data_IF_339457790623
#
_entry.id   IF_339457790623
#
_cell.length_a   1.000
_cell.length_b   1.000
_cell.length_c   1.000
_cell.angle_alpha   90.00
_cell.angle_beta   90.00
_cell.angle_gamma   90.00
#
_symmetry.space_group_name_H-M   'P 1'
#
loop_
_entity.id
_entity.type
_entity.pdbx_description
1 polymer ?
#
# COMPACT_ATOMS: atom_id res chain seq x y z
N UNK A 1 8.68 -13.70 22.62
CA UNK A 1 7.31 -12.65 23.36
C UNK A 1 7.73 -11.32 22.54
N UNK A 2 9.24 -10.55 22.45
CA UNK A 2 9.16 -9.34 22.00
C UNK A 2 8.52 -8.95 20.81
N UNK A 3 8.31 -10.01 19.82
CA UNK A 3 7.67 -9.53 18.48
C UNK A 3 6.38 -9.44 18.67
N UNK A 4 5.69 -10.70 19.97
CA UNK A 4 4.35 -10.40 19.94
C UNK A 4 3.04 -9.26 20.36
N UNK A 5 4.64 -8.76 21.57
CA UNK A 5 4.45 -7.48 22.20
C UNK A 5 5.69 -6.93 22.31
N UNK A 6 5.70 -5.70 20.76
CA UNK A 6 6.59 -5.12 21.11
C UNK A 6 6.82 -4.33 22.34
N UNK A 7 8.05 -3.81 23.13
CA UNK A 7 7.64 -2.77 24.00
C UNK A 7 7.84 -1.50 23.25
N UNK A 8 7.00 -0.48 23.66
CA UNK A 8 7.01 0.81 22.92
C UNK A 8 8.72 1.78 23.13
N UNK A 9 8.92 2.04 21.85
CA UNK A 9 10.08 3.00 22.01
C UNK A 9 10.15 4.51 22.56
N UNK A 10 11.02 4.97 22.83
CA UNK A 10 10.94 6.12 23.76
C UNK A 10 10.55 7.02 22.66
N UNK A 11 10.55 7.02 21.30
CA UNK A 11 10.06 8.28 20.75
C UNK A 11 9.18 7.49 19.35
N UNK A 12 8.11 8.46 18.69
CA UNK A 12 8.00 9.26 19.59
C UNK A 12 7.09 9.61 20.64
N UNK A 13 7.62 10.43 21.60
CA UNK A 13 6.80 10.84 22.96
C UNK A 13 5.16 10.58 22.92
N UNK A 14 4.75 10.83 24.49
CA UNK A 14 3.32 10.94 24.19
C UNK A 14 2.86 12.43 24.05
N UNK A 15 1.68 12.67 23.53
CA UNK A 15 1.65 14.08 23.23
C UNK A 15 0.38 14.18 24.73
N UNK A 16 0.37 14.83 25.73
CA UNK A 16 -0.35 15.29 26.87
C UNK A 16 -1.45 16.49 26.34
N UNK A 17 -1.08 17.11 26.32
CA UNK A 17 -1.58 18.48 25.27
C UNK A 17 -3.08 18.22 24.55
N UNK A 18 -3.62 18.46 25.19
CA UNK A 18 -5.15 18.25 24.71
C UNK A 18 -5.92 18.91 23.47
N UNK A 19 -4.98 20.13 22.92
CA UNK A 19 -5.40 21.12 21.57
C UNK A 19 -3.81 19.99 20.80
N UNK A 20 -2.93 19.66 21.24
CA UNK A 20 -1.75 18.83 20.40
C UNK A 20 -2.61 17.84 20.01
N UNK A 21 -3.34 16.76 20.77
CA UNK A 21 -4.06 15.68 20.30
C UNK A 21 -5.13 15.66 19.66
N UNK A 22 -5.78 17.04 19.47
CA UNK A 22 -6.95 17.17 18.84
C UNK A 22 -6.41 17.47 17.34
N UNK A 23 -5.64 18.59 17.20
CA UNK A 23 -4.90 18.56 15.95
C UNK A 23 -3.95 17.16 15.59
N UNK A 24 -3.35 16.42 15.88
CA UNK A 24 -3.27 15.49 15.34
C UNK A 24 -4.08 14.39 14.58
N UNK A 25 -5.68 14.50 15.48
CA UNK A 25 -6.64 13.69 14.73
C UNK A 25 -7.18 14.31 14.07
N UNK A 26 -7.61 15.69 13.75
CA UNK A 26 -7.82 16.53 12.48
C UNK A 26 -6.91 15.92 11.30
N UNK A 27 -5.53 16.53 11.73
CA UNK A 27 -4.60 15.97 11.00
C UNK A 27 -4.88 14.61 10.34
N UNK A 28 -5.13 13.70 11.29
CA UNK A 28 -5.31 12.00 10.45
C UNK A 28 -6.66 12.26 9.98
N UNK A 29 -7.47 13.08 10.06
CA UNK A 29 -9.13 12.86 9.36
C UNK A 29 -8.73 13.11 7.97
N UNK A 30 -8.22 14.52 7.75
CA UNK A 30 -7.78 15.57 6.67
C UNK A 30 -6.93 14.68 5.94
N UNK A 31 -5.77 13.92 5.84
CA UNK A 31 -5.11 13.28 5.31
C UNK A 31 -5.45 11.95 4.67
N UNK A 32 -5.78 11.35 5.76
CA UNK A 32 -6.50 9.86 4.76
C UNK A 32 -7.86 10.48 4.14
N UNK A 33 -8.88 11.36 4.49
CA UNK A 33 -9.85 11.69 4.07
C UNK A 33 -9.71 12.23 2.99
N UNK A 34 -8.63 12.61 2.40
CA UNK A 34 -8.24 13.23 0.57
C UNK A 34 -6.77 12.09 0.01
N UNK A 35 -6.80 10.97 0.84
CA UNK A 35 -5.23 9.36 0.16
C UNK A 35 -6.41 8.39 0.83
N UNK A 36 -6.07 7.37 1.51
CA UNK A 36 -5.89 6.41 1.52
C UNK A 36 -7.30 6.07 1.97
N UNK A 37 -7.49 6.67 3.01
CA UNK A 37 -8.83 6.51 3.57
C UNK A 37 -10.05 6.27 2.67
N UNK A 38 -9.97 7.54 1.85
CA UNK A 38 -11.53 7.55 0.56
C UNK A 38 -11.07 6.69 -0.33
N UNK A 39 -9.90 6.56 -0.80
CA UNK A 39 -9.44 5.29 -1.33
C UNK A 39 -10.25 3.51 -0.69
N UNK A 40 -10.29 3.54 0.88
CA UNK A 40 -10.60 2.40 1.34
C UNK A 40 -12.37 2.86 1.32
N UNK A 41 -13.01 3.80 1.71
CA UNK A 41 -14.23 4.25 1.55
C UNK A 41 -14.84 3.83 0.05
N UNK A 42 -14.36 4.45 -0.92
CA UNK A 42 -14.65 4.30 -2.47
C UNK A 42 -14.20 2.67 -2.64
N UNK A 43 -13.61 1.39 -2.42
CA UNK A 43 -13.43 0.58 -2.90
C UNK A 43 -14.16 -0.58 -1.79
N UNK A 44 -14.82 0.19 -0.94
CA UNK A 44 -16.00 -0.64 0.40
C UNK A 44 -16.98 -0.63 -0.82
N UNK A 45 -17.49 0.86 -0.82
CA UNK A 45 -18.44 0.53 -2.30
C UNK A 45 -18.75 0.14 -3.62
N UNK A 46 -17.05 -0.07 -4.23
CA UNK A 46 -16.97 -0.66 -5.08
C UNK A 46 -17.27 -1.96 -4.89
N UNK A 47 -17.01 -2.54 -4.03
CA UNK A 47 -17.20 -4.19 -3.72
C UNK A 47 -18.99 -4.31 -3.47
N UNK A 48 -19.65 -3.53 -2.79
CA UNK A 48 -21.19 -3.79 -3.01
C UNK A 48 -21.63 -3.41 -3.81
N UNK A 49 -21.02 -2.70 -4.52
CA UNK A 49 -21.74 -2.66 -6.07
C UNK A 49 -21.90 -3.70 -6.93
N UNK A 50 -20.45 -4.18 -6.83
CA UNK A 50 -20.19 -5.53 -7.04
C UNK A 50 -20.61 -7.06 -6.82
N UNK A 51 -21.12 -6.98 -5.50
CA UNK A 51 -21.95 -8.14 -4.93
C UNK A 51 -23.64 -8.16 -4.99
N UNK A 52 -23.79 -6.78 -5.17
CA UNK A 52 -25.22 -6.76 -5.84
C UNK A 52 -25.26 -6.50 -7.10
N UNK A 53 -24.34 -6.93 -8.30
CA UNK A 53 -24.67 -7.24 -9.98
C UNK A 53 -25.01 -8.59 -9.27
N UNK A 54 -25.91 -8.88 -10.88
CA UNK A 54 -25.92 -10.04 -10.43
C UNK A 54 -25.07 -11.31 -11.56
N UNK A 55 -23.98 -10.73 -11.72
CA UNK A 55 -22.66 -11.48 -11.96
C UNK A 55 -21.87 -11.87 -10.83
N UNK A 56 -21.68 -12.99 -10.90
CA UNK A 56 -20.47 -13.54 -9.75
C UNK A 56 -18.94 -12.89 -9.65
N UNK A 57 -18.63 -12.63 -8.59
CA UNK A 57 -17.36 -11.65 -8.25
C UNK A 57 -16.15 -12.52 -9.17
N UNK A 58 -15.88 -13.36 -9.57
CA UNK A 58 -15.01 -14.06 -10.05
C UNK A 58 -15.25 -14.14 -11.66
N UNK A 59 -15.83 -13.49 -11.71
CA UNK A 59 -16.98 -13.39 -13.63
C UNK A 59 -16.64 -11.94 -13.55
N UNK A 60 -16.08 -10.86 -12.85
CA UNK A 60 -15.72 -9.61 -13.20
C UNK A 60 -14.48 -9.01 -12.94
N UNK A 61 -14.33 -7.98 -13.23
CA UNK A 61 -12.80 -7.52 -13.40
C UNK A 61 -12.75 -6.02 -12.74
N UNK A 62 -11.60 -6.01 -11.90
CA UNK A 62 -10.99 -4.85 -11.40
C UNK A 62 -9.25 -4.46 -12.00
N UNK A 63 -9.36 -3.37 -13.07
CA UNK A 63 -8.42 -2.86 -13.54
C UNK A 63 -7.71 -1.89 -12.53
N UNK A 64 -6.21 -2.07 -12.86
CA UNK A 64 -5.51 -0.86 -12.85
C UNK A 64 -4.53 -0.46 -13.69
N UNK A 65 -4.05 0.70 -13.65
CA UNK A 65 -3.39 1.16 -14.67
C UNK A 65 -3.93 1.05 -16.34
N UNK A 66 -5.17 1.87 -16.04
CA UNK A 66 -5.82 1.73 -17.57
C UNK A 66 -5.46 3.35 -18.49
N UNK A 67 -5.54 2.81 -19.92
CA UNK A 67 -5.82 4.10 -20.58
C UNK A 67 -6.33 4.88 -19.97
N UNK A 68 -5.93 6.36 -19.50
CA UNK A 68 -6.59 7.57 -19.56
C UNK A 68 -6.74 8.22 -20.79
N UNK A 69 -6.05 8.08 -21.81
CA UNK A 69 -6.32 8.97 -23.25
C UNK A 69 -5.75 8.35 -24.15
N UNK A 70 -6.57 8.63 -25.48
CA UNK A 70 -6.61 8.37 -27.00
C UNK A 70 -5.06 8.32 -27.42
N UNK A 71 -4.62 9.61 -27.05
CA UNK A 71 -3.36 9.99 -27.77
C UNK A 71 -1.69 9.71 -26.87
N UNK A 72 -1.20 9.03 -27.22
CA UNK A 72 -0.15 8.33 -26.53
C UNK A 72 0.75 9.41 -25.67
N UNK A 73 0.58 10.08 -26.11
CA UNK A 73 2.03 11.73 -25.33
C UNK A 73 1.08 11.94 -24.47
N UNK A 74 -0.49 11.91 -24.29
CA UNK A 74 -1.14 12.82 -23.29
C UNK A 74 -1.26 11.46 -22.23
N UNK A 75 -1.41 10.37 -22.89
CA UNK A 75 -1.89 9.02 -21.77
C UNK A 75 -0.58 9.16 -20.75
N UNK A 76 0.76 8.77 -21.83
CA UNK A 76 1.87 9.23 -21.13
C UNK A 76 2.22 10.06 -19.77
N UNK A 77 1.50 11.54 -20.25
CA UNK A 77 1.57 12.16 -19.13
C UNK A 77 0.27 11.96 -17.82
N UNK A 78 -0.67 11.81 -18.34
CA UNK A 78 -1.25 11.35 -17.08
C UNK A 78 -1.03 10.01 -16.09
N UNK A 79 -0.28 9.03 -16.74
CA UNK A 79 0.28 8.00 -16.12
C UNK A 79 1.46 8.40 -15.06
N UNK A 80 2.37 9.61 -15.67
CA UNK A 80 3.24 10.15 -14.86
C UNK A 80 2.56 11.06 -13.46
N UNK A 81 1.71 11.69 -13.92
CA UNK A 81 0.74 12.96 -13.16
C UNK A 81 0.16 11.83 -12.13
N UNK A 82 -0.08 10.62 -12.60
CA UNK A 82 -1.12 9.66 -11.82
C UNK A 82 0.09 9.14 -10.52
N UNK A 83 1.30 8.58 -11.08
CA UNK A 83 2.47 8.43 -10.20
C UNK A 83 2.92 9.26 -9.23
N UNK A 84 3.02 10.68 -9.41
CA UNK A 84 3.71 11.86 -8.96
C UNK A 84 2.63 12.61 -8.14
N UNK A 85 1.10 11.89 -7.94
CA UNK A 85 0.09 12.13 -7.40
C UNK A 85 0.13 11.65 -5.46
N UNK A 86 0.24 9.73 -6.13
CA UNK A 86 0.98 9.04 -4.65
C UNK A 86 2.35 9.18 -4.26
N UNK A 87 3.30 9.49 -4.93
CA UNK A 87 4.36 10.08 -4.48
C UNK A 87 4.17 11.50 -3.43
N UNK A 88 3.42 12.43 -4.02
CA UNK A 88 2.77 13.48 -3.26
C UNK A 88 2.10 13.32 -2.11
N UNK A 89 1.21 12.22 -2.27
CA UNK A 89 0.92 11.30 -0.95
C UNK A 89 1.76 11.05 0.57
N UNK A 90 2.83 10.64 -0.30
CA UNK A 90 3.58 9.87 0.55
C UNK A 90 4.41 11.43 1.23
N UNK A 91 4.43 12.09 0.32
CA UNK A 91 5.61 13.00 0.53
C UNK A 91 4.93 14.18 1.98
N UNK A 92 3.70 14.22 1.29
CA UNK A 92 2.70 15.34 2.56
C UNK A 92 2.98 14.00 3.80
N UNK A 93 2.82 13.27 3.70
CA UNK A 93 2.94 12.81 5.18
C UNK A 93 4.22 12.77 5.98
N UNK A 94 5.45 12.36 5.15
CA UNK A 94 6.69 12.66 5.76
C UNK A 94 6.98 14.07 6.29
N UNK A 95 6.49 14.94 5.46
CA UNK A 95 6.35 16.97 5.79
C UNK A 95 5.78 16.55 6.87
N UNK A 96 4.65 16.19 6.94
CA UNK A 96 4.04 16.55 8.82
C UNK A 96 4.94 15.87 10.14
N UNK A 97 5.06 14.88 9.54
CA UNK A 97 6.44 14.23 10.65
C UNK A 97 7.53 15.42 10.81
N UNK A 98 7.71 15.17 9.81
CA UNK A 98 8.90 16.34 10.38
C UNK A 98 8.71 17.79 10.75
N UNK A 99 7.60 18.43 10.02
CA UNK A 99 7.01 19.51 10.80
C UNK A 99 6.59 19.45 12.42
N UNK A 100 6.40 18.13 12.66
CA UNK A 100 6.06 17.63 13.89
C UNK A 100 7.63 17.57 14.72
N UNK A 101 8.41 17.20 14.15
CA UNK A 101 9.54 17.22 15.26
C UNK A 101 10.28 15.98 14.82
N UNK A 102 9.51 15.11 14.00
CA UNK A 102 10.59 14.12 14.06
C UNK A 102 11.18 14.12 12.78
N UNK A 103 12.71 13.44 12.95
CA UNK A 103 13.85 13.56 11.71
C UNK A 103 13.09 11.95 10.91
N UNK A 104 13.39 12.08 9.20
CA UNK A 104 13.18 10.93 8.79
C UNK A 104 13.98 9.49 8.86
N UNK A 105 15.13 9.82 9.47
CA UNK A 105 16.25 8.80 10.24
C UNK A 105 15.56 8.02 11.00
N UNK A 106 14.35 8.77 12.23
CA UNK A 106 13.64 7.77 13.15
C UNK A 106 12.52 6.92 12.68
N UNK A 107 11.97 7.21 11.45
CA UNK A 107 10.87 6.07 10.62
C UNK A 107 11.66 5.72 9.49
N UNK A 108 13.10 5.43 9.71
CA UNK A 108 13.89 4.45 8.90
C UNK A 108 13.86 4.99 7.44
N UNK A 109 13.79 6.15 6.97
CA UNK A 109 14.36 6.67 5.86
C UNK A 109 15.62 7.22 6.13
N UNK A 110 16.77 6.53 6.41
CA UNK A 110 18.35 7.23 6.29
C UNK A 110 18.99 6.13 5.23
N UNK A 111 20.12 6.63 4.98
CA UNK A 111 21.32 6.17 3.84
C UNK A 111 22.08 4.73 4.08
N UNK A 112 21.76 4.48 5.78
CA UNK A 112 22.85 4.00 6.36
C UNK A 112 23.42 2.18 5.55
N UNK A 113 22.41 1.55 5.37
CA UNK A 113 22.35 0.66 4.78
C UNK A 113 21.30 0.16 3.49
N UNK A 114 21.66 0.42 2.37
CA UNK A 114 21.12 0.56 1.04
C UNK A 114 20.85 -1.05 0.71
N UNK A 115 22.03 -1.28 0.59
CA UNK A 115 22.08 -3.18 -0.22
C UNK A 115 21.43 -3.68 0.87
N UNK A 116 21.25 -3.44 2.26
CA UNK A 116 20.92 -5.04 3.01
C UNK A 116 19.72 -4.60 3.05
N UNK A 117 19.08 -3.13 2.72
CA UNK A 117 17.62 -2.99 2.63
C UNK A 117 17.20 -3.21 1.41
N UNK A 118 17.26 -3.58 0.34
CA UNK A 118 17.13 -3.74 -0.51
C UNK A 118 17.11 -5.39 -0.58
N UNK A 119 18.17 -6.12 0.11
CA UNK A 119 18.07 -7.32 -0.06
C UNK A 119 16.89 -8.02 0.65
N UNK A 120 16.87 -7.51 1.78
CA UNK A 120 15.53 -7.79 2.75
C UNK A 120 14.23 -7.48 2.16
N UNK A 121 14.34 -6.49 1.41
CA UNK A 121 13.04 -6.21 0.92
C UNK A 121 12.79 -7.08 -0.40
N UNK A 122 13.91 -7.34 -1.11
CA UNK A 122 13.21 -8.79 -2.19
C UNK A 122 13.05 -9.64 -1.54
N UNK A 123 13.61 -10.51 -0.39
CA UNK A 123 13.44 -11.57 0.43
C UNK A 123 12.01 -11.05 1.17
N UNK A 124 11.29 -10.02 1.52
CA UNK A 124 9.93 -10.14 1.74
C UNK A 124 8.89 -9.98 0.71
N UNK A 125 9.27 -9.47 -0.68
CA UNK A 125 8.53 -9.21 -1.59
C UNK A 125 8.48 -11.10 -2.17
N UNK A 126 9.95 -11.57 -1.72
CA UNK A 126 9.42 -13.76 -2.03
C UNK A 126 8.23 -13.63 -0.76
N UNK A 127 8.38 -13.99 -0.08
CA UNK A 127 8.04 -14.51 1.55
C UNK A 127 6.31 -14.16 1.42
N UNK A 128 6.20 -12.74 1.04
CA UNK A 128 4.39 -12.57 0.86
C UNK A 128 4.17 -12.77 -0.75
N UNK A 129 4.78 -12.35 -1.37
CA UNK A 129 4.56 -12.48 -3.09
C UNK A 129 3.83 -13.58 -3.61
N UNK A 130 4.98 -15.21 -3.21
CA UNK A 130 4.22 -16.24 -3.64
C UNK A 130 3.29 -16.73 -2.62
N UNK A 131 3.21 -16.78 -1.24
CA UNK A 131 1.85 -17.17 -0.68
C UNK A 131 0.63 -16.41 -1.23
N UNK A 132 1.06 -14.88 -1.49
CA UNK A 132 -0.07 -13.83 -1.56
C UNK A 132 -0.56 -14.11 -3.35
N UNK A 133 0.42 -14.95 -3.78
CA UNK A 133 -0.51 -15.18 -5.41
C UNK A 133 -1.26 -16.60 -5.27
N UNK A 134 -1.15 -17.24 -4.22
CA UNK A 134 -1.72 -18.78 -4.19
C UNK A 134 -3.02 -18.17 -3.13
N UNK A 135 -2.85 -17.54 -2.22
CA UNK A 135 -4.03 -17.22 -1.92
C UNK A 135 -5.32 -16.11 -2.63
N UNK A 136 -4.33 -15.26 -3.88
CA UNK A 136 -5.54 -14.66 -4.84
C UNK A 136 -5.83 -16.15 -5.71
N UNK A 137 -5.15 -16.88 -6.17
CA UNK A 137 -5.64 -18.02 -6.93
C UNK A 137 -6.84 -19.09 -6.24
N UNK A 138 -6.80 -18.66 -5.05
CA UNK A 138 -7.58 -19.95 -4.23
C UNK A 138 -9.31 -18.76 -4.07
N UNK A 139 -8.92 -17.74 -3.59
CA UNK A 139 -9.66 -16.48 -3.04
C UNK A 139 -10.92 -16.36 -4.59
N UNK A 140 -9.79 -16.21 -5.73
CA UNK A 140 -10.11 -16.22 -6.91
C UNK A 140 -11.38 -17.31 -7.62
N UNK A 141 -10.71 -18.79 -7.23
CA UNK A 141 -11.15 -20.03 -7.78
C UNK A 141 -12.83 -20.27 -6.91
N UNK A 142 -12.52 -19.46 -5.64
CA UNK A 142 -13.69 -20.01 -4.94
C UNK A 142 -15.02 -18.72 -5.14
N UNK A 143 -14.81 -17.97 -5.66
CA UNK A 143 -15.90 -16.90 -5.60
C UNK A 143 -15.69 -15.35 -4.87
N UNK A 144 -14.47 -15.56 -4.06
CA UNK A 144 -14.51 -14.46 -3.24
C UNK A 144 -13.87 -13.16 -3.89
N UNK A 145 -12.92 -13.78 -4.99
CA UNK A 145 -12.26 -12.45 -5.03
C UNK A 145 -12.36 -12.17 -7.04
N UNK A 146 -12.39 -11.05 -7.38
CA UNK A 146 -12.27 -10.39 -8.86
C UNK A 146 -11.30 -10.71 -9.57
N UNK A 147 -11.28 -10.65 -11.01
CA UNK A 147 -10.57 -11.24 -11.84
C UNK A 147 -9.44 -9.46 -11.96
N UNK A 148 -8.34 -10.03 -11.62
CA UNK A 148 -7.70 -8.17 -11.09
C UNK A 148 -6.18 -8.26 -12.15
N UNK A 149 -6.82 -7.17 -13.12
CA UNK A 149 -5.96 -7.03 -14.13
C UNK A 149 -4.96 -5.74 -13.78
N UNK A 150 -3.76 -5.67 -13.38
CA UNK A 150 -2.49 -5.25 -12.90
C UNK A 150 -2.57 -4.01 -13.84
N UNK A 151 -2.61 -4.51 -15.32
CA UNK A 151 -2.46 -3.24 -16.20
C UNK A 151 -3.21 -3.72 -17.47
N UNK A 152 -3.95 -3.03 -17.85
CA UNK A 152 -4.64 -3.08 -19.47
C UNK A 152 -3.90 -1.79 -20.37
N UNK A 153 -2.85 -1.31 -20.22
CA UNK A 153 -2.13 -0.78 -20.88
C UNK A 153 -1.81 -1.29 -22.00
N UNK A 154 -1.83 -0.54 -23.30
CA UNK A 154 -1.25 -1.05 -24.44
C UNK A 154 0.20 -1.33 -25.02
N UNK A 155 0.80 -1.63 -25.80
CA UNK A 155 2.46 -1.45 -26.12
C UNK A 155 2.56 -0.73 -26.42
N UNK A 156 3.42 0.28 -25.59
CA UNK A 156 4.38 0.91 -25.78
C UNK A 156 5.45 1.25 -25.11
N UNK A 157 6.42 1.85 -25.89
CA UNK A 157 7.78 1.87 -25.58
C UNK A 157 7.84 2.83 -23.92
N UNK A 158 6.75 3.48 -23.09
CA UNK A 158 6.91 3.77 -22.47
C UNK A 158 5.94 3.37 -21.07
N UNK A 159 5.46 1.81 -21.40
CA UNK A 159 4.55 1.27 -20.70
C UNK A 159 5.32 0.72 -19.39
N UNK A 160 6.37 -0.26 -20.12
CA UNK A 160 7.48 -0.68 -18.61
C UNK A 160 7.64 0.66 -17.72
N UNK A 161 8.21 1.98 -18.05
CA UNK A 161 8.51 3.05 -17.58
C UNK A 161 7.15 3.60 -16.34
N UNK A 162 6.26 3.68 -17.16
CA UNK A 162 5.03 4.17 -16.27
C UNK A 162 4.57 2.83 -15.24
N UNK A 163 4.82 1.89 -15.56
CA UNK A 163 4.27 1.35 -14.45
C UNK A 163 5.01 0.89 -13.47
N UNK A 164 6.44 1.09 -13.68
CA UNK A 164 7.72 1.19 -12.51
C UNK A 164 7.21 2.50 -11.54
N UNK A 165 7.00 3.56 -12.20
CA UNK A 165 6.47 4.42 -11.39
C UNK A 165 5.40 4.57 -10.30
N UNK A 166 4.61 3.96 -11.02
CA UNK A 166 3.34 3.70 -10.64
C UNK A 166 3.71 2.89 -9.19
N UNK A 167 4.48 1.65 -9.56
CA UNK A 167 4.41 0.56 -8.30
C UNK A 167 5.88 1.63 -7.46
N UNK A 168 5.82 1.86 -7.39
CA UNK A 168 7.06 2.48 -6.78
C UNK A 168 6.47 3.44 -6.10
N UNK A 169 5.51 4.60 -6.97
CA UNK A 169 4.43 4.91 -6.10
C UNK A 169 3.71 4.97 -5.00
N UNK A 170 3.10 4.02 -5.55
CA UNK A 170 2.12 3.06 -4.68
C UNK A 170 2.67 2.46 -3.45
N UNK A 171 3.58 2.00 -3.74
CA UNK A 171 4.62 1.05 -2.43
C UNK A 171 5.14 2.41 -1.84
N UNK A 172 5.45 3.59 -1.88
CA UNK A 172 6.13 4.75 -1.44
C UNK A 172 4.39 5.58 -0.42
N UNK A 173 3.47 5.89 -1.48
CA UNK A 173 2.48 6.27 -0.55
C UNK A 173 1.84 5.32 0.51
N UNK A 174 1.44 3.85 0.26
CA UNK A 174 0.99 3.00 1.37
C UNK A 174 2.11 2.99 2.73
N UNK A 175 3.43 2.81 1.84
CA UNK A 175 4.01 2.51 3.30
C UNK A 175 4.62 3.51 4.22
N UNK A 176 4.87 5.19 3.67
CA UNK A 176 4.96 5.71 4.32
C UNK A 176 3.29 6.22 4.95
N UNK A 177 2.67 5.88 4.51
CA UNK A 177 1.03 6.83 5.03
C UNK A 177 1.02 6.20 6.25
N UNK A 178 0.47 4.57 5.57
CA UNK A 178 -0.31 3.59 6.53
C UNK A 178 0.53 3.00 7.50
N UNK A 179 1.81 2.96 7.23
CA UNK A 179 3.33 2.14 8.22
C UNK A 179 3.74 3.50 8.77
N UNK A 180 4.40 4.30 8.69
CA UNK A 180 5.40 4.71 9.09
C UNK A 180 4.79 6.28 9.82
N UNK A 181 3.87 6.92 9.01
CA UNK A 181 2.89 8.31 9.35
C UNK A 181 1.96 7.59 10.80
N UNK A 182 0.96 6.64 10.08
CA UNK A 182 -0.05 6.53 10.79
C UNK A 182 0.65 5.49 12.33
N UNK A 183 1.15 4.51 12.02
CA UNK A 183 1.98 4.52 13.18
C UNK A 183 2.70 5.16 14.53
N UNK A 184 3.14 6.23 13.86
CA UNK A 184 4.35 7.10 14.65
C UNK A 184 2.74 8.02 15.11
N UNK A 185 1.68 8.59 14.77
CA UNK A 185 0.64 9.26 15.10
C UNK A 185 -0.09 8.59 16.19
N UNK A 186 -0.64 7.66 15.84
CA UNK A 186 -1.38 6.91 17.03
C UNK A 186 -0.39 6.13 17.97
N UNK A 187 0.90 6.59 18.25
CA UNK A 187 1.63 6.17 19.31
C UNK A 187 1.80 7.52 19.54
N UNK A 188 1.88 8.76 19.08
CA UNK A 188 1.77 9.75 19.88
C UNK A 188 0.56 10.43 20.46
N UNK A 189 -0.71 9.58 20.25
CA UNK A 189 -1.75 9.38 20.66
C UNK A 189 -2.44 8.69 21.60
N UNK A 190 -1.00 7.56 21.85
CA UNK A 190 -0.78 6.85 23.31
C UNK A 190 -1.94 5.64 22.64
N UNK A 191 -2.12 5.15 21.57
CA UNK A 191 -2.57 3.27 21.04
C UNK A 191 -1.43 2.89 21.23
N UNK A 192 -2.19 1.59 21.99
CA UNK A 192 -0.45 0.58 22.16
C UNK A 192 -0.28 0.07 21.03
N UNK A 193 1.00 -0.58 20.75
CA UNK A 193 1.43 -0.97 19.73
C UNK A 193 0.63 -1.87 18.18
N UNK A 194 0.19 -2.89 19.06
CA UNK A 194 -0.61 -4.21 18.69
C UNK A 194 -2.16 -3.74 17.97
N UNK A 195 -2.45 -2.74 19.20
CA UNK A 195 -3.81 -2.09 18.17
C UNK A 195 -3.57 -1.26 16.79
N UNK A 196 -2.96 -0.62 17.29
CA UNK A 196 -2.22 0.55 16.38
C UNK A 196 -1.45 -0.58 14.90
N UNK A 197 -1.02 -1.74 15.16
CA UNK A 197 -0.89 -2.62 13.77
C UNK A 197 -2.37 -2.56 13.54
N UNK A 198 -2.98 -3.63 14.04
CA UNK A 198 -4.23 -3.77 13.29
C UNK A 198 -5.16 -2.99 12.54
N UNK A 199 -5.11 -1.66 13.34
CA UNK A 199 -5.57 -0.48 12.56
C UNK A 199 -5.06 -0.10 11.38
N UNK A 200 -3.89 -0.42 11.69
CA UNK A 200 -3.05 -0.07 10.36
C UNK A 200 -3.20 -1.06 9.44
N UNK A 201 -3.19 -2.06 9.41
CA UNK A 201 -3.88 -3.39 8.64
C UNK A 201 -5.21 -3.42 7.74
N UNK A 202 -5.80 -3.40 8.86
CA UNK A 202 -7.26 -3.32 7.97
C UNK A 202 -7.09 -1.52 7.15
N UNK A 203 -7.09 -0.99 7.86
CA UNK A 203 -6.52 0.23 6.90
C UNK A 203 -6.14 -0.06 5.21
N UNK A 204 -4.89 -0.61 5.54
CA UNK A 204 -4.30 -1.34 4.48
C UNK A 204 -5.18 -2.00 3.59
N UNK A 205 -5.90 -2.86 4.53
CA UNK A 205 -7.01 -4.33 3.60
C UNK A 205 -7.68 -3.32 2.75
N UNK A 206 -8.66 -2.27 3.43
CA UNK A 206 -9.67 -1.48 3.18
C UNK A 206 -9.65 -1.08 1.90
N UNK A 207 -8.76 -0.40 1.34
CA UNK A 207 -8.26 0.53 0.07
C UNK A 207 -8.25 -0.51 -1.20
N UNK A 208 -8.29 -2.45 -1.06
CA UNK A 208 -8.12 -3.07 -1.44
C UNK A 208 -9.70 -3.86 -1.44
N UNK A 209 -10.60 -3.27 -1.03
CA UNK A 209 -11.92 -4.32 -0.91
C UNK A 209 -12.42 -4.29 -2.61
N UNK A 210 -12.24 -3.36 -3.25
CA UNK A 210 -12.66 -3.25 -4.37
C UNK A 210 -11.77 -4.65 -5.29
N UNK A 211 -11.22 -5.42 -5.08
CA UNK A 211 -10.32 -6.75 -5.99
C UNK A 211 -11.21 -7.75 -5.29
N UNK A 212 -12.45 -7.57 -4.11
CA UNK A 212 -13.07 -9.01 -3.68
C UNK A 212 -12.05 -9.06 -2.28
N UNK A 213 -12.69 -10.02 -1.25
CA UNK A 213 -12.46 -10.22 -0.05
C UNK A 213 -11.18 -11.04 -0.14
N UNK A 214 -11.13 -11.61 -0.64
CA UNK A 214 -9.22 -11.89 -0.95
C UNK A 214 -7.95 -11.22 -0.93
N UNK A 215 -8.39 -9.78 -1.80
CA UNK A 215 -7.59 -8.82 -1.57
C UNK A 215 -7.60 -7.89 -0.49
N UNK A 216 -8.35 -7.87 0.05
CA UNK A 216 -8.56 -7.45 1.58
C UNK A 216 -7.89 -8.23 2.82
N UNK A 217 -8.01 -9.95 3.02
CA UNK A 217 -7.71 -10.22 3.69
C UNK A 217 -5.95 -10.56 3.33
N UNK A 218 -5.32 -10.67 2.11
CA UNK A 218 -3.87 -10.29 1.43
C UNK A 218 -3.26 -8.97 1.80
N UNK A 219 -4.08 -7.80 2.10
CA UNK A 219 -3.51 -6.57 2.00
C UNK A 219 -3.34 -6.62 3.71
N UNK A 220 -4.34 -7.31 4.87
CA UNK A 220 -4.14 -7.27 6.26
C UNK A 220 -3.00 -7.86 6.38
N UNK A 221 -2.70 -9.19 6.50
CA UNK A 221 -1.65 -10.00 6.53
C UNK A 221 -0.33 -9.18 6.07
N UNK A 222 -0.28 -8.78 4.82
CA UNK A 222 0.85 -7.81 4.50
C UNK A 222 0.71 -6.65 5.48
N UNK A 223 -0.07 -5.72 5.60
CA UNK A 223 -0.02 -4.85 6.74
C UNK A 223 0.61 -5.52 7.76
N UNK A 224 0.07 -6.66 8.65
CA UNK A 224 0.57 -6.95 10.50
C UNK A 224 1.66 -7.48 9.80
N UNK A 225 2.50 -7.88 8.75
CA UNK A 225 4.52 -8.39 8.48
C UNK A 225 4.67 -6.90 8.61
N UNK A 226 4.53 -6.21 7.70
CA UNK A 226 5.22 -4.88 7.51
C UNK A 226 5.41 -4.14 8.43
N UNK A 227 3.85 -3.53 9.17
CA UNK A 227 3.99 -2.94 10.10
C UNK A 227 5.06 -3.40 11.39
N UNK A 228 4.63 -5.00 11.17
CA UNK A 228 5.46 -5.28 12.37
C UNK A 228 6.64 -5.45 12.75
N UNK A 229 7.45 -5.38 11.47
CA UNK A 229 8.50 -5.38 10.79
C UNK A 229 8.90 -3.89 11.20
N UNK A 230 8.28 -2.58 10.88
CA UNK A 230 8.49 -1.52 11.04
C UNK A 230 8.27 -1.32 12.42
N UNK A 231 7.84 -1.39 13.47
CA UNK A 231 7.30 -1.58 15.12
C UNK A 231 8.72 -2.10 15.87
N UNK A 232 9.92 -3.09 14.87
CA UNK A 232 10.32 -3.73 15.74
C UNK A 232 12.21 -3.26 15.56
N UNK A 233 11.89 -2.61 14.10
CA UNK A 233 13.36 -1.96 13.19
C UNK A 233 13.61 -0.60 13.15
N UNK A 234 12.49 0.10 12.86
CA UNK A 234 11.98 1.64 12.34
C UNK A 234 12.70 1.74 11.56
N UNK A 235 12.49 0.57 10.26
CA UNK A 235 13.19 0.76 8.51
C UNK A 235 11.98 0.55 7.75
N UNK A 236 12.29 1.67 7.03
CA UNK A 236 10.75 2.12 5.95
C UNK A 236 11.63 1.40 4.34
N UNK A 237 12.53 1.85 4.23
CA UNK A 237 13.47 1.36 2.73
C UNK A 237 13.12 -0.09 2.45
N UNK A 238 13.13 -1.25 3.49
CA UNK A 238 13.09 -2.65 3.42
C UNK A 238 11.39 -2.88 2.89
N UNK A 239 10.49 -2.23 3.70
CA UNK A 239 9.14 -2.19 3.07
C UNK A 239 8.81 -1.58 1.48
N UNK A 240 9.69 0.06 1.45
CA UNK A 240 9.00 0.41 0.12
C UNK A 240 9.57 -0.03 -0.78
N UNK A 241 10.86 -1.18 -1.15
CA UNK A 241 11.29 -1.55 -1.91
C UNK A 241 10.83 -3.40 -2.02
N UNK A 242 10.28 -3.90 -0.79
CA UNK A 242 9.35 -4.93 -1.04
C UNK A 242 8.28 -4.68 -2.11
N UNK A 243 7.38 -3.78 -1.25
CA UNK A 243 6.54 -3.69 -1.72
C UNK A 243 6.03 -2.65 -3.42
N UNK A 244 7.75 -2.30 -4.10
CA UNK A 244 7.73 -1.43 -5.23
C UNK A 244 7.89 -2.91 -5.95
N UNK A 245 8.90 -4.06 -4.99
CA UNK A 245 9.03 -5.08 -6.09
C UNK A 245 7.19 -6.08 -6.78
N UNK A 246 6.53 -6.12 -5.68
CA UNK A 246 5.15 -6.84 -5.34
C UNK A 246 4.47 -6.15 -6.66
N UNK A 247 4.87 -4.89 -6.67
CA UNK A 247 3.86 -3.96 -7.62
C UNK A 247 4.47 -4.42 -9.09
N UNK A 248 5.54 -3.94 -8.95
CA UNK A 248 6.49 -3.98 -10.53
C UNK A 248 5.96 -5.32 -11.44
N UNK A 249 6.46 -6.69 -10.63
CA UNK A 249 6.12 -8.05 -10.76
C UNK A 249 4.16 -8.36 -11.34
N UNK A 250 3.80 -7.67 -10.31
CA UNK A 250 2.11 -7.91 -10.41
C UNK A 250 2.01 -6.72 -12.09
N UNK A 251 2.57 -5.48 -12.21
CA UNK A 251 2.51 -4.80 -13.12
C UNK A 251 2.78 -4.97 -14.53
N UNK A 252 4.71 -5.23 -14.34
CA UNK A 252 4.82 -5.16 -15.57
C UNK A 252 5.00 -6.47 -15.75
N UNK A 253 4.91 -7.67 -15.17
CA UNK A 253 5.10 -9.04 -15.49
C UNK A 253 3.84 -9.37 -15.77
N UNK A 254 2.45 -8.92 -15.21
CA UNK A 254 1.36 -9.38 -15.99
C UNK A 254 1.34 -8.66 -17.56
N UNK A 255 1.90 -7.66 -17.39
CA UNK A 255 1.46 -6.90 -18.91
C UNK A 255 2.38 -7.84 -19.75
N UNK A 256 3.11 -8.62 -19.59
CA UNK A 256 4.41 -9.15 -20.41
C UNK A 256 4.19 -10.64 -20.64
N UNK A 257 3.09 -11.19 -19.78
CA UNK A 257 2.93 -12.74 -19.65
C UNK A 257 1.15 -12.60 -19.94
N UNK A 258 0.47 -11.81 -19.71
CA UNK A 258 -0.71 -12.11 -20.50
C UNK A 258 -0.78 -12.27 -22.44
N UNK A 259 -1.57 -13.47 -21.93
CA UNK A 259 -1.63 -14.24 -23.38
C UNK A 259 -1.10 -14.91 -23.82
N UNK A 260 0.51 -15.04 -22.94
CA UNK A 260 1.59 -16.16 -23.38
C UNK A 260 1.48 -17.24 -22.50
N UNK A 261 0.45 -17.32 -21.28
CA UNK A 261 0.36 -18.54 -20.36
C UNK A 261 -1.09 -18.30 -19.96
N UNK A 262 -1.30 -19.99 -20.17
CA UNK A 262 -2.67 -19.87 -20.02
C UNK A 262 -3.58 -19.82 -18.22
N UNK A 263 -2.78 -19.70 -16.92
CA UNK A 263 -3.04 -19.84 -15.93
C UNK A 263 -2.71 -18.22 -15.35
N UNK A 264 -2.76 -17.29 -16.30
CA UNK A 264 -3.35 -16.18 -15.55
C UNK A 264 -4.48 -15.70 -16.65
N UNK A 265 -5.86 -15.03 -15.49
CA UNK A 265 -6.74 -14.61 -16.14
C UNK A 265 -7.16 -13.27 -17.22
#
# INVERSE_FOLDING_TARGET
MSWLRPERPALPEFVEDPARRRAIVIELVVVFGITLGLSGLRSLLSLVDSLLQPVPLAQQQAQLNVPQATLSLVDLLKQVLSAGQLVGWGALGLYLLWRGGMKLAQIGLDRRRPGRDLALGLLLAAAIGIPGLGLYFVSYSLGFSLSVQPSTLGATWWRPITLTLSAFGNAFAEEVLVVAYLLTRLRQLGWRENTSLVASSVLRGSYHLYQGFGGFVGNVVMGLVFGRLWQKTNRLWPLIAAHTALDFVSFVGYALLKGRVSWLP
#
